data_IF_529376774704
#
_entry.id   IF_529376774704
#
_cell.length_a   1.000
_cell.length_b   1.000
_cell.length_c   1.000
_cell.angle_alpha   90.00
_cell.angle_beta   90.00
_cell.angle_gamma   90.00
#
_symmetry.space_group_name_H-M   'P 1'
#
loop_
_entity.id
_entity.type
_entity.pdbx_description
1 polymer ?
#
# COMPACT_ATOMS: atom_id res chain seq x y z
N UNK A 1 32.07 -27.08 -6.11
CA UNK A 1 32.49 -27.15 -7.36
C UNK A 1 33.26 -27.49 -7.87
N UNK A 2 34.89 -26.08 -7.14
CA UNK A 2 36.11 -25.78 -6.91
C UNK A 2 36.68 -26.67 -6.82
N UNK A 3 36.76 -27.55 -6.51
CA UNK A 3 37.80 -29.03 -6.24
C UNK A 3 37.54 -30.09 -7.25
N UNK A 4 36.84 -29.78 -8.29
CA UNK A 4 36.45 -30.93 -9.22
C UNK A 4 37.37 -30.45 -10.02
N UNK A 5 37.51 -31.74 -10.69
CA UNK A 5 39.11 -31.31 -11.79
C UNK A 5 38.96 -31.37 -12.93
N UNK A 6 37.55 -30.60 -13.21
CA UNK A 6 37.52 -29.44 -14.49
C UNK A 6 37.59 -28.01 -14.32
N UNK A 7 38.25 -27.68 -13.21
CA UNK A 7 38.63 -26.31 -12.66
C UNK A 7 40.26 -26.10 -12.47
N UNK A 8 40.71 -25.11 -13.22
CA UNK A 8 41.92 -24.93 -12.79
C UNK A 8 42.41 -24.37 -11.11
N UNK A 9 41.53 -24.23 -10.94
CA UNK A 9 41.62 -23.89 -9.75
C UNK A 9 41.95 -25.01 -8.57
N UNK A 10 41.37 -26.25 -8.96
CA UNK A 10 41.65 -27.94 -8.18
C UNK A 10 43.10 -27.67 -7.94
N UNK A 11 43.84 -27.67 -8.46
CA UNK A 11 45.29 -27.75 -8.54
C UNK A 11 45.70 -26.40 -7.90
N UNK A 12 45.57 -25.46 -7.60
CA UNK A 12 45.95 -24.54 -6.52
C UNK A 12 45.57 -24.20 -5.24
N UNK A 13 46.57 -23.80 -4.42
CA UNK A 13 46.63 -23.63 -2.98
C UNK A 13 45.79 -22.71 -2.62
N UNK A 14 45.47 -21.49 -3.50
CA UNK A 14 45.17 -20.26 -3.32
C UNK A 14 44.09 -19.86 -4.19
N UNK A 15 42.73 -19.62 -3.83
CA UNK A 15 41.65 -19.42 -4.53
C UNK A 15 41.50 -17.81 -4.20
N UNK A 16 41.62 -16.86 -5.06
CA UNK A 16 41.00 -15.37 -5.25
C UNK A 16 39.50 -15.53 -5.73
N UNK A 17 38.41 -15.15 -4.20
CA UNK A 17 37.05 -14.37 -4.76
C UNK A 17 36.87 -13.04 -5.20
N UNK A 18 36.41 -12.55 -5.77
CA UNK A 18 36.02 -11.41 -6.01
C UNK A 18 34.95 -11.29 -5.63
N UNK A 19 34.29 -10.26 -5.07
CA UNK A 19 33.32 -10.04 -4.19
C UNK A 19 32.33 -8.45 -4.18
N UNK A 20 31.55 -8.30 -4.06
CA UNK A 20 30.85 -6.56 -4.02
C UNK A 20 31.90 -6.11 -2.86
N UNK A 21 32.15 -4.56 -2.50
CA UNK A 21 32.82 -4.21 -1.74
C UNK A 21 31.53 -4.15 -0.21
N UNK A 22 30.30 -4.57 -0.19
CA UNK A 22 29.30 -4.35 1.25
C UNK A 22 29.56 -5.55 1.32
N UNK A 23 30.13 -6.93 0.46
CA UNK A 23 30.22 -8.21 1.49
C UNK A 23 31.71 -9.04 1.70
N UNK A 24 32.94 -8.09 1.17
CA UNK A 24 33.85 -7.89 1.36
C UNK A 24 33.91 -8.37 3.40
N UNK A 25 33.44 -7.58 4.08
CA UNK A 25 33.78 -7.73 5.18
C UNK A 25 32.85 -8.89 5.95
N UNK A 26 31.32 -9.01 5.28
CA UNK A 26 30.22 -9.51 5.87
C UNK A 26 31.15 -11.20 5.44
N UNK A 27 32.11 -11.61 4.56
CA UNK A 27 32.60 -12.76 4.23
C UNK A 27 32.75 -13.75 5.03
N UNK A 28 33.97 -13.14 5.71
CA UNK A 28 33.91 -14.05 7.10
C UNK A 28 33.23 -14.74 8.33
N UNK A 29 32.44 -13.47 8.65
CA UNK A 29 31.19 -14.29 8.98
C UNK A 29 30.38 -15.63 8.16
N UNK A 30 30.13 -15.29 6.90
CA UNK A 30 29.65 -16.49 6.17
C UNK A 30 29.85 -17.10 6.08
N UNK A 31 31.61 -17.20 6.20
CA UNK A 31 32.37 -18.73 6.21
C UNK A 31 32.07 -18.93 7.54
N UNK A 32 32.34 -18.28 8.94
CA UNK A 32 31.62 -18.97 10.13
C UNK A 32 30.70 -20.15 10.17
N UNK A 33 29.63 -19.12 9.33
CA UNK A 33 28.32 -20.01 9.26
C UNK A 33 28.44 -21.33 8.94
N UNK A 34 29.56 -21.66 8.28
CA UNK A 34 29.76 -23.16 7.66
C UNK A 34 30.25 -23.99 8.84
N UNK A 35 30.94 -23.89 9.30
CA UNK A 35 31.62 -24.08 10.71
C UNK A 35 31.09 -24.26 11.81
N UNK A 36 29.92 -23.22 12.02
CA UNK A 36 29.13 -23.43 13.16
C UNK A 36 27.59 -23.20 13.12
N UNK A 37 27.12 -23.23 12.09
CA UNK A 37 25.86 -23.02 11.60
C UNK A 37 25.45 -22.12 12.43
N UNK A 38 25.86 -20.79 13.44
CA UNK A 38 25.69 -19.55 13.23
C UNK A 38 25.84 -18.58 12.49
N UNK A 39 24.82 -17.20 12.73
CA UNK A 39 25.10 -16.42 12.07
C UNK A 39 24.09 -15.31 12.71
N UNK A 40 24.58 -13.76 12.75
CA UNK A 40 23.83 -12.54 13.02
C UNK A 40 22.90 -12.10 12.16
N UNK A 41 22.25 -11.84 12.08
CA UNK A 41 21.15 -11.17 10.76
C UNK A 41 20.76 -9.96 11.42
N UNK A 42 21.39 -8.90 10.63
CA UNK A 42 20.21 -7.59 11.15
C UNK A 42 19.70 -7.00 9.57
N UNK A 43 19.08 -5.60 9.89
CA UNK A 43 18.83 -5.08 8.15
C UNK A 43 19.45 -4.58 7.35
N UNK A 44 21.12 -4.02 8.08
CA UNK A 44 22.12 -3.52 6.56
C UNK A 44 22.88 -4.70 7.11
N UNK A 45 23.15 -5.72 7.07
CA UNK A 45 23.80 -7.15 6.82
C UNK A 45 22.97 -8.35 6.16
N UNK A 46 21.92 -8.49 6.41
CA UNK A 46 21.14 -9.20 5.11
C UNK A 46 20.74 -9.61 3.93
N UNK A 47 21.01 -8.67 3.59
CA UNK A 47 21.12 -8.21 1.78
C UNK A 47 22.71 -8.64 1.26
N UNK A 48 23.86 -8.24 1.86
CA UNK A 48 25.00 -9.20 1.66
C UNK A 48 25.40 -10.54 1.87
N UNK A 49 24.39 -10.67 3.03
CA UNK A 49 24.31 -12.19 3.51
C UNK A 49 23.37 -13.24 2.27
N UNK A 50 22.57 -12.60 2.08
CA UNK A 50 21.76 -13.23 0.82
C UNK A 50 22.27 -13.01 -0.16
N UNK A 51 23.32 -12.06 -0.80
CA UNK A 51 23.62 -11.91 -1.68
C UNK A 51 24.71 -13.25 -2.08
N UNK A 52 25.77 -13.33 -1.21
CA UNK A 52 26.81 -14.54 -0.85
C UNK A 52 26.08 -15.75 -0.85
N UNK A 53 24.80 -16.05 0.05
CA UNK A 53 23.93 -17.38 -0.02
C UNK A 53 23.13 -17.63 -1.68
N UNK A 54 22.90 -16.78 -1.77
CA UNK A 54 22.93 -17.16 -3.55
C UNK A 54 23.73 -17.42 -4.53
N UNK A 55 24.96 -16.39 -4.64
CA UNK A 55 25.80 -16.52 -5.24
C UNK A 55 26.70 -18.37 -4.90
N UNK A 56 26.93 -18.46 -3.77
CA UNK A 56 27.43 -20.07 -3.26
C UNK A 56 26.44 -20.96 -3.14
N UNK A 57 25.25 -20.65 -3.08
CA UNK A 57 23.66 -21.68 -3.71
C UNK A 57 23.64 -22.29 -2.11
N UNK A 58 23.49 -21.39 -0.94
CA UNK A 58 23.17 -21.74 0.44
C UNK A 58 22.21 -21.57 0.44
N UNK A 59 21.06 -22.95 0.49
CA UNK A 59 19.62 -22.76 0.12
C UNK A 59 19.01 -22.30 1.70
N UNK A 60 19.94 -22.75 3.11
CA UNK A 60 19.09 -22.63 4.18
C UNK A 60 19.29 -21.35 4.89
N UNK A 61 20.51 -20.85 4.15
CA UNK A 61 20.58 -19.03 4.29
C UNK A 61 19.97 -18.46 3.92
N UNK A 62 19.88 -18.65 2.76
CA UNK A 62 17.93 -18.00 1.74
C UNK A 62 17.58 -17.69 2.28
N UNK A 63 17.00 -19.27 2.58
CA UNK A 63 15.82 -19.35 3.28
C UNK A 63 15.90 -18.53 4.42
N UNK A 64 16.48 -18.34 5.23
CA UNK A 64 17.06 -17.86 6.75
C UNK A 64 16.52 -16.25 6.47
N UNK A 65 17.88 -15.87 5.39
CA UNK A 65 17.83 -14.51 5.27
C UNK A 65 16.35 -14.05 4.53
N UNK A 66 15.39 -14.50 3.37
CA UNK A 66 14.17 -14.50 3.02
C UNK A 66 13.36 -14.02 4.12
N UNK A 67 12.90 -15.56 5.21
CA UNK A 67 12.12 -15.29 6.43
C UNK A 67 12.18 -14.11 7.16
N UNK A 68 13.55 -13.69 7.61
CA UNK A 68 13.89 -12.47 8.12
C UNK A 68 13.30 -11.13 7.29
N UNK A 69 13.51 -10.99 6.13
CA UNK A 69 13.05 -9.75 5.03
C UNK A 69 11.82 -9.89 5.09
N UNK A 70 10.99 -11.10 5.02
CA UNK A 70 9.79 -10.57 5.25
C UNK A 70 8.98 -10.04 6.77
N UNK A 71 9.98 -10.96 7.95
CA UNK A 71 9.32 -10.65 9.18
C UNK A 71 9.57 -8.87 9.28
N UNK A 72 10.85 -8.39 8.56
CA UNK A 72 11.33 -7.03 8.80
C UNK A 72 11.68 -5.90 7.99
N UNK A 73 10.02 -5.74 7.02
CA UNK A 73 10.07 -4.90 5.77
C UNK A 73 10.10 -3.59 6.29
N UNK A 74 9.19 -3.33 7.93
CA UNK A 74 8.25 -1.97 8.62
C UNK A 74 9.71 -1.35 8.85
N UNK A 75 11.12 -2.49 9.71
CA UNK A 75 12.15 -1.59 10.13
C UNK A 75 12.94 -1.72 8.34
N UNK A 76 12.94 -2.18 7.53
CA UNK A 76 13.99 -1.72 6.69
C UNK A 76 13.26 -0.91 5.60
N UNK A 77 12.36 -0.04 5.74
CA UNK A 77 11.54 1.03 5.15
C UNK A 77 12.48 2.31 6.43
N UNK A 78 12.24 2.68 7.27
CA UNK A 78 12.23 3.36 8.15
C UNK A 78 13.83 3.44 8.40
N UNK A 79 14.94 2.61 8.11
CA UNK A 79 16.27 2.85 7.86
C UNK A 79 16.73 2.80 6.11
N UNK A 80 16.00 3.18 5.44
CA UNK A 80 15.62 3.20 4.07
C UNK A 80 16.78 2.38 3.37
N UNK A 81 16.43 1.03 3.54
CA UNK A 81 17.08 0.13 3.04
C UNK A 81 16.26 -0.63 2.11
N UNK A 82 14.91 -0.60 2.48
CA UNK A 82 13.68 -1.41 1.58
C UNK A 82 14.15 -1.07 -0.14
N UNK A 83 14.55 -0.31 -0.69
CA UNK A 83 14.49 -0.20 -2.18
C UNK A 83 15.54 -1.15 -2.47
N UNK A 84 16.53 -1.08 -1.75
CA UNK A 84 17.63 -1.84 -1.82
C UNK A 84 17.01 -3.15 -1.69
N UNK A 85 16.47 -3.53 -1.23
CA UNK A 85 15.99 -5.27 -0.86
C UNK A 85 15.29 -5.44 -2.30
N UNK A 86 13.98 -4.51 -2.56
CA UNK A 86 13.11 -4.85 -3.84
C UNK A 86 14.36 -5.18 -4.64
N UNK A 87 15.36 -3.94 -5.41
CA UNK A 87 16.17 -3.81 -6.46
C UNK A 87 17.05 -5.24 -6.55
N UNK A 88 17.03 -5.62 -5.36
CA UNK A 88 17.85 -7.35 -5.57
C UNK A 88 16.82 -8.66 -5.21
N UNK A 89 15.65 -8.56 -4.60
CA UNK A 89 15.20 -9.23 -4.94
C UNK A 89 14.60 -9.70 -5.99
N UNK A 90 14.00 -8.04 -6.74
CA UNK A 90 13.39 -8.43 -8.37
C UNK A 90 14.45 -9.08 -9.14
N UNK A 91 15.85 -8.87 -8.97
CA UNK A 91 17.14 -9.24 -9.96
C UNK A 91 17.16 -10.58 -9.58
N UNK A 92 17.04 -11.31 -8.45
CA UNK A 92 17.65 -12.40 -8.02
C UNK A 92 16.18 -13.44 -8.25
N UNK A 93 14.94 -12.82 -8.68
CA UNK A 93 13.63 -13.44 -8.75
C UNK A 93 13.04 -14.55 -7.75
N UNK A 94 12.95 -13.20 -6.45
CA UNK A 94 12.60 -13.67 -4.88
C UNK A 94 10.90 -13.30 -4.83
N UNK A 95 10.03 -13.63 -5.88
CA UNK A 95 9.02 -13.29 -5.94
C UNK A 95 8.48 -12.54 -4.51
N UNK A 96 8.08 -13.73 -3.68
CA UNK A 96 7.60 -13.82 -2.74
C UNK A 96 7.46 -12.25 -2.12
N UNK A 97 9.06 -11.83 -1.36
CA UNK A 97 9.74 -10.78 -1.03
C UNK A 97 9.42 -9.28 -2.19
N UNK A 98 9.94 -9.67 -3.18
CA UNK A 98 9.40 -8.42 -4.31
C UNK A 98 7.90 -7.92 -3.81
N UNK A 99 7.31 -8.91 -3.67
CA UNK A 99 5.49 -8.70 -3.88
C UNK A 99 5.56 -8.33 -2.08
N UNK A 100 6.18 -8.84 -0.94
CA UNK A 100 5.87 -8.12 0.34
C UNK A 100 6.23 -6.50 0.49
N UNK A 101 7.68 -6.13 -0.02
CA UNK A 101 8.07 -4.80 -0.47
C UNK A 101 7.07 -4.05 -1.13
N UNK A 102 6.41 -4.61 -2.70
CA UNK A 102 6.06 -3.61 -3.82
C UNK A 102 4.33 -3.58 -2.54
N UNK A 103 3.90 -4.15 -2.11
CA UNK A 103 2.54 -4.21 -1.01
C UNK A 103 3.13 -3.04 0.12
N UNK A 104 4.11 -3.23 0.62
CA UNK A 104 4.46 -2.27 1.43
C UNK A 104 4.42 -0.85 1.17
N UNK A 105 5.46 -0.57 0.12
CA UNK A 105 5.55 0.71 -0.27
C UNK A 105 4.31 1.21 -0.76
N UNK A 106 3.20 0.30 -1.26
CA UNK A 106 2.19 0.53 -2.05
C UNK A 106 0.73 1.21 -1.09
N UNK A 107 1.37 0.59 -0.01
CA UNK A 107 0.33 1.02 1.10
C UNK A 107 0.96 2.10 2.34
N UNK A 108 1.80 2.50 2.49
CA UNK A 108 3.02 3.34 2.99
C UNK A 108 3.87 4.28 2.73
N UNK A 109 3.47 4.66 1.16
CA UNK A 109 4.40 5.65 0.43
C UNK A 109 5.01 6.59 0.73
N UNK A 110 3.87 7.57 1.69
CA UNK A 110 3.79 8.63 2.56
C UNK A 110 5.67 8.26 3.62
N UNK A 111 5.62 7.18 3.95
CA UNK A 111 7.03 6.54 5.10
C UNK A 111 7.72 6.69 4.40
N UNK A 112 7.74 5.97 3.15
CA UNK A 112 8.93 5.93 2.84
C UNK A 112 9.63 6.45 1.62
N UNK A 113 8.61 7.81 0.99
CA UNK A 113 8.97 9.23 0.77
C UNK A 113 9.76 10.20 1.22
N UNK A 114 9.49 10.09 2.84
CA UNK A 114 10.78 10.62 4.34
C UNK A 114 11.80 10.30 3.92
N UNK A 115 12.09 9.08 3.36
CA UNK A 115 13.49 8.62 3.56
C UNK A 115 14.47 8.86 2.24
N UNK A 116 15.87 8.65 2.74
CA UNK A 116 16.79 8.95 1.72
C UNK A 116 16.61 7.98 0.71
N UNK A 117 16.21 6.92 0.93
CA UNK A 117 16.05 5.59 -0.14
C UNK A 117 14.79 6.12 -1.17
N UNK A 118 14.52 7.18 -1.21
CA UNK A 118 13.13 7.29 -2.02
C UNK A 118 13.67 7.85 -3.12
N UNK A 119 15.34 8.54 -3.33
CA UNK A 119 15.60 8.70 -4.52
C UNK A 119 16.73 7.48 -5.02
N UNK A 120 16.66 6.72 -4.50
CA UNK A 120 17.30 5.28 -5.07
C UNK A 120 16.30 3.80 -5.93
N UNK A 121 15.18 4.25 -5.99
CA UNK A 121 14.17 3.76 -6.89
C UNK A 121 14.25 4.02 -8.51
N UNK A 122 14.39 3.15 -8.88
CA UNK A 122 14.21 2.92 -10.50
C UNK A 122 12.52 3.42 -10.89
N UNK A 123 12.61 4.15 -12.20
CA UNK A 123 11.78 4.93 -13.23
C UNK A 123 10.62 3.86 -13.09
N UNK A 124 11.13 2.54 -13.84
CA UNK A 124 10.01 2.03 -14.40
C UNK A 124 8.81 1.45 -13.34
N UNK A 125 9.71 1.25 -12.21
CA UNK A 125 8.98 0.59 -11.05
C UNK A 125 8.17 1.75 -10.13
N UNK A 126 8.98 2.46 -10.01
CA UNK A 126 7.78 3.99 -9.48
C UNK A 126 6.80 3.96 -10.80
N UNK A 127 6.59 3.93 -11.99
CA UNK A 127 5.82 4.47 -12.54
C UNK A 127 4.63 3.12 -12.45
N UNK A 128 5.15 1.88 -12.47
CA UNK A 128 4.43 0.96 -12.42
C UNK A 128 3.25 1.40 -10.92
N UNK A 129 4.15 1.78 -9.83
CA UNK A 129 3.62 1.50 -8.65
C UNK A 129 2.09 2.85 -8.98
N UNK A 130 2.72 4.13 -9.68
CA UNK A 130 1.89 4.91 -9.87
C UNK A 130 0.58 4.75 -10.27
N UNK A 131 0.83 3.93 -11.78
CA UNK A 131 -0.33 3.54 -12.20
C UNK A 131 -1.29 2.64 -11.66
N UNK A 132 -1.31 2.44 -10.08
CA UNK A 132 -2.32 1.32 -9.58
C UNK A 132 -3.10 2.18 -8.63
N UNK A 133 -4.29 1.91 -9.07
CA UNK A 133 -5.90 2.45 -7.99
C UNK A 133 -5.61 1.91 -6.67
N UNK A 134 -4.81 1.11 -6.65
CA UNK A 134 -4.94 0.68 -4.80
C UNK A 134 -3.62 1.34 -4.09
N UNK A 135 -3.16 2.40 -4.32
CA UNK A 135 -2.29 2.88 -3.67
C UNK A 135 -2.89 4.02 -2.67
N UNK A 136 -2.51 3.82 -1.64
CA UNK A 136 -2.78 4.57 -0.42
C UNK A 136 -1.79 5.68 0.00
N UNK A 137 -2.27 6.95 -0.44
CA UNK A 137 -1.87 8.10 0.07
C UNK A 137 -2.84 8.99 0.16
N UNK A 138 -2.55 10.11 1.49
CA UNK A 138 -3.67 11.38 1.83
C UNK A 138 -4.20 12.19 0.48
N UNK A 139 -3.60 12.61 -0.34
CA UNK A 139 -4.34 12.83 -1.78
C UNK A 139 -3.36 13.41 -3.02
N UNK A 140 -4.43 13.51 -3.93
CA UNK A 140 -3.24 13.40 -5.15
C UNK A 140 -1.89 14.56 -5.04
N UNK A 141 -2.21 15.79 -4.42
CA UNK A 141 -1.30 16.68 -3.80
C UNK A 141 -0.05 16.22 -3.45
N UNK A 142 -0.39 15.92 -2.00
CA UNK A 142 0.50 14.82 -1.56
C UNK A 142 1.89 13.73 -2.44
N UNK A 143 1.26 13.45 -2.92
CA UNK A 143 1.58 12.62 -4.50
C UNK A 143 2.78 13.65 -5.34
N UNK A 144 2.41 14.30 -5.78
CA UNK A 144 2.92 15.54 -6.44
C UNK A 144 4.15 15.76 -5.76
N UNK A 145 3.81 16.26 -4.74
CA UNK A 145 5.11 17.15 -3.89
C UNK A 145 5.65 15.45 -3.40
N UNK A 146 5.60 14.65 -3.17
CA UNK A 146 6.35 13.48 -2.99
C UNK A 146 7.68 13.49 -4.59
N UNK A 147 6.81 13.36 -5.61
CA UNK A 147 7.15 13.02 -6.90
C UNK A 147 8.11 13.78 -7.41
N UNK A 148 7.76 15.59 -7.12
CA UNK A 148 8.76 16.23 -7.30
C UNK A 148 10.48 16.73 -5.78
N UNK A 149 10.38 15.60 -5.03
CA UNK A 149 11.15 15.42 -4.58
C UNK A 149 11.77 14.73 -5.26
N UNK A 150 11.26 13.57 -5.20
CA UNK A 150 11.98 11.92 -6.02
C UNK A 150 13.23 12.60 -7.22
N UNK A 151 11.95 13.79 -8.05
CA UNK A 151 12.93 14.08 -9.44
C UNK A 151 13.92 15.51 -8.90
N UNK A 152 14.00 16.35 -8.00
CA UNK A 152 14.99 16.93 -7.61
C UNK A 152 16.44 15.93 -7.06
N UNK A 153 15.74 15.02 -6.34
CA UNK A 153 17.44 13.79 -6.25
C UNK A 153 18.17 13.15 -7.45
N UNK A 154 16.65 12.89 -8.10
CA UNK A 154 17.22 12.60 -9.82
C UNK A 154 18.22 13.40 -10.68
N UNK A 155 17.36 14.95 -10.63
CA UNK A 155 18.26 15.79 -11.20
C UNK A 155 20.04 16.23 -10.12
N UNK A 156 19.80 16.16 -8.96
CA UNK A 156 20.95 16.31 -8.20
C UNK A 156 22.23 15.10 -9.20
N UNK A 157 21.23 13.70 -8.84
CA UNK A 157 22.14 12.81 -9.09
C UNK A 157 22.53 12.61 -10.40
N UNK A 158 22.15 13.04 -11.77
CA UNK A 158 22.20 13.14 -13.13
C UNK A 158 23.00 14.10 -13.47
N UNK A 159 23.19 15.65 -12.95
CA UNK A 159 24.27 17.06 -12.86
C UNK A 159 25.56 16.45 -12.20
N UNK A 160 25.83 15.19 -11.55
CA UNK A 160 27.10 14.79 -11.57
C UNK A 160 27.73 14.08 -12.75
N UNK A 161 26.45 13.07 -13.51
CA UNK A 161 26.97 12.32 -14.72
C UNK A 161 26.83 13.32 -16.13
N UNK A 162 26.00 13.86 -16.48
CA UNK A 162 25.75 14.05 -17.90
C UNK A 162 26.27 15.76 -18.43
N UNK A 163 26.34 15.88 -18.87
CA UNK A 163 26.55 17.10 -20.34
C UNK A 163 25.24 18.35 -19.69
N UNK A 164 24.69 19.39 -19.61
CA UNK A 164 24.02 20.13 -19.58
C UNK A 164 22.81 19.76 -20.69
N UNK A 165 23.16 19.88 -21.67
CA UNK A 165 22.29 19.52 -22.61
C UNK A 165 22.22 17.87 -22.63
N UNK A 166 21.84 17.43 -22.64
CA UNK A 166 21.75 15.90 -22.51
C UNK A 166 20.89 15.46 -21.33
N UNK A 167 21.35 16.85 -20.35
CA UNK A 167 20.53 16.53 -19.10
C UNK A 167 19.40 17.02 -18.82
N UNK A 168 18.97 18.14 -19.74
CA UNK A 168 17.44 18.96 -19.90
C UNK A 168 16.42 17.85 -20.41
N UNK A 169 16.84 17.17 -22.01
CA UNK A 169 16.28 16.32 -22.67
C UNK A 169 16.18 15.18 -22.03
N UNK A 170 16.87 14.61 -20.89
CA UNK A 170 16.43 13.20 -19.82
C UNK A 170 15.80 13.98 -19.05
N UNK A 171 15.70 15.08 -18.11
CA UNK A 171 14.94 15.79 -17.29
C UNK A 171 13.63 15.76 -18.01
N UNK A 172 13.29 16.39 -18.75
CA UNK A 172 12.03 16.54 -19.78
C UNK A 172 11.47 15.29 -19.81
N UNK A 173 12.12 13.72 -20.27
CA UNK A 173 11.25 12.87 -20.39
C UNK A 173 11.33 12.17 -19.08
N UNK A 174 11.62 12.47 -18.13
CA UNK A 174 11.70 11.92 -17.03
C UNK A 174 10.80 12.70 -16.22
N UNK A 175 10.37 14.01 -16.60
CA UNK A 175 9.06 14.44 -15.95
C UNK A 175 7.82 14.12 -16.21
N UNK A 176 7.26 14.06 -17.97
CA UNK A 176 6.43 13.08 -18.25
C UNK A 176 6.71 12.20 -18.04
N UNK A 177 7.18 11.08 -17.99
CA UNK A 177 7.06 10.08 -17.60
C UNK A 177 6.58 10.04 -16.03
N UNK A 178 7.24 10.49 -15.19
CA UNK A 178 6.35 10.13 -13.85
C UNK A 178 5.17 11.14 -13.48
N UNK A 179 5.19 12.40 -14.26
CA UNK A 179 3.91 13.00 -14.01
C UNK A 179 2.46 12.62 -14.68
N UNK A 180 2.89 12.45 -15.70
CA UNK A 180 1.39 11.25 -16.60
C UNK A 180 0.59 10.86 -15.92
N UNK A 181 1.11 9.54 -14.54
CA UNK A 181 0.09 8.95 -14.03
C UNK A 181 -0.39 9.42 -12.79
N UNK A 182 -0.07 11.04 -12.54
CA UNK A 182 -0.77 12.14 -11.47
C UNK A 182 -1.98 11.71 -12.31
N UNK A 183 -2.98 12.05 -11.26
CA UNK A 183 -4.49 12.21 -11.59
C UNK A 183 -4.76 13.80 -11.18
N UNK A 184 -4.40 14.32 -12.10
CA UNK A 184 -5.10 16.17 -11.75
C UNK A 184 -6.19 16.27 -11.31
N UNK A 185 -7.58 15.88 -12.04
CA UNK A 185 -8.80 15.52 -12.00
C UNK A 185 -8.97 15.13 -10.44
N UNK A 186 -8.51 14.52 -9.87
CA UNK A 186 -8.26 14.08 -8.13
C UNK A 186 -8.02 15.06 -7.19
N UNK A 187 -7.60 16.37 -7.83
CA UNK A 187 -7.01 17.81 -7.13
C UNK A 187 -8.17 18.54 -7.32
N UNK A 188 -8.28 19.63 -6.06
CA UNK A 188 -9.30 20.25 -5.81
C UNK A 188 -8.78 21.63 -6.84
N UNK A 189 -9.56 22.17 -7.42
CA UNK A 189 -9.46 23.50 -8.61
C UNK A 189 -8.52 24.45 -7.37
N UNK A 190 -8.89 24.49 -6.27
CA UNK A 190 -7.55 25.52 -5.38
C UNK A 190 -5.88 24.80 -5.32
N UNK A 191 -6.12 23.58 -5.39
CA UNK A 191 -4.76 22.82 -5.07
C UNK A 191 -3.90 22.91 -6.83
N UNK A 192 -4.77 22.86 -8.06
CA UNK A 192 -4.57 22.66 -9.29
C UNK A 192 -3.74 24.35 -9.59
N UNK A 193 -4.42 25.94 -8.92
CA UNK A 193 -4.33 26.75 -8.64
C UNK A 193 -2.59 26.88 -8.27
N UNK A 194 -2.72 26.56 -7.29
CA UNK A 194 -1.50 26.65 -6.48
C UNK A 194 -0.24 25.90 -6.95
N UNK A 195 -0.60 24.93 -7.95
CA UNK A 195 0.65 24.40 -8.82
C UNK A 195 1.33 24.99 -9.16
N UNK A 196 0.74 25.99 -10.19
CA UNK A 196 0.74 27.49 -11.24
C UNK A 196 2.16 28.19 -10.15
N UNK A 197 2.35 28.10 -9.02
CA UNK A 197 3.05 28.67 -7.93
C UNK A 197 4.64 27.76 -7.97
N UNK A 198 4.33 26.56 -8.49
CA UNK A 198 5.44 25.80 -8.23
C UNK A 198 6.76 25.66 -9.30
N UNK A 199 8.12 26.20 -9.03
CA UNK A 199 9.14 26.40 -9.91
C UNK A 199 9.15 25.02 -11.02
N UNK A 200 8.70 23.82 -11.18
CA UNK A 200 8.18 22.41 -11.82
C UNK A 200 7.62 22.84 -12.91
N UNK A 201 6.30 23.30 -12.55
CA UNK A 201 5.36 23.63 -12.98
C UNK A 201 5.79 24.90 -14.04
N UNK A 202 6.26 25.57 -13.91
CA UNK A 202 6.82 26.65 -14.40
C UNK A 202 7.47 26.54 -15.72
N UNK A 203 8.81 25.54 -15.27
CA UNK A 203 9.38 24.95 -16.09
C UNK A 203 9.07 24.36 -17.29
N UNK A 204 8.03 23.27 -17.08
CA UNK A 204 7.22 22.92 -17.76
C UNK A 204 5.96 23.13 -18.35
N UNK A 205 5.87 24.65 -18.74
CA UNK A 205 4.38 24.97 -18.35
C UNK A 205 3.09 23.93 -19.95
N UNK A 206 3.31 23.38 -20.70
CA UNK A 206 2.67 23.15 -21.47
C UNK A 206 2.02 22.08 -21.16
N UNK A 207 3.05 21.18 -20.81
CA UNK A 207 2.86 19.54 -20.17
C UNK A 207 1.11 19.81 -18.83
N UNK A 208 1.74 20.70 -18.29
CA UNK A 208 0.99 20.90 -16.72
C UNK A 208 -0.01 21.54 -17.05
N UNK A 209 0.06 22.92 -18.00
CA UNK A 209 -1.55 23.57 -18.08
C UNK A 209 -2.51 22.41 -18.77
N UNK A 210 -1.71 21.54 -19.44
CA UNK A 210 -2.72 20.62 -20.54
C UNK A 210 -3.63 19.78 -19.53
N UNK A 211 -2.21 19.14 -18.47
CA UNK A 211 -2.76 18.01 -17.63
C UNK A 211 -4.06 18.96 -16.65
N UNK A 212 -3.72 20.11 -16.08
CA UNK A 212 -4.56 20.80 -15.25
C UNK A 212 -5.95 20.89 -16.12
N UNK A 213 -6.32 21.27 -17.52
CA UNK A 213 -6.95 21.86 -17.76
C UNK A 213 -8.34 20.86 -18.37
N UNK A 214 -7.49 19.46 -18.34
CA UNK A 214 -8.65 18.12 -18.01
C UNK A 214 -8.94 17.81 -16.78
N UNK A 215 -8.03 18.39 -15.34
CA UNK A 215 -8.89 18.71 -14.56
C UNK A 215 -9.80 19.73 -13.97
N UNK A 216 -10.18 20.74 -14.29
CA UNK A 216 -10.90 21.50 -14.98
C UNK A 216 -11.93 21.42 -15.36
N UNK A 217 -12.25 20.63 -16.14
CA UNK A 217 -13.05 20.34 -17.43
C UNK A 217 -13.48 19.06 -16.32
N UNK A 218 -12.93 18.07 -15.60
CA UNK A 218 -13.29 17.53 -14.60
C UNK A 218 -14.37 18.26 -13.49
N UNK A 219 -13.67 19.39 -13.08
CA UNK A 219 -15.08 19.94 -11.68
C UNK A 219 -15.40 20.99 -12.24
N UNK A 220 -15.68 21.25 -13.66
CA UNK A 220 -16.46 22.11 -14.80
C UNK A 220 -17.53 21.21 -15.23
N UNK A 221 -17.68 19.95 -15.19
CA UNK A 221 -18.96 18.98 -15.34
C UNK A 221 -19.10 18.65 -17.45
N UNK A 222 -17.88 19.01 -17.08
CA UNK A 222 -17.51 18.72 -19.26
C UNK A 222 -17.60 17.65 -19.73
N UNK A 223 -18.43 16.64 -19.30
CA UNK A 223 -18.74 15.25 -19.87
C UNK A 223 -18.03 14.78 -20.90
N UNK A 224 -18.48 15.49 -21.75
CA UNK A 224 -17.57 14.99 -23.51
C UNK A 224 -16.50 15.08 -23.19
N UNK A 225 -15.53 15.96 -22.91
CA UNK A 225 -14.12 16.17 -23.06
C UNK A 225 -13.59 14.89 -21.99
N UNK A 226 -14.34 15.10 -20.58
CA UNK A 226 -14.08 13.71 -20.04
C UNK A 226 -13.73 11.88 -20.36
N UNK A 227 -14.79 11.57 -21.09
CA UNK A 227 -14.98 10.95 -22.45
C UNK A 227 -14.10 10.33 -23.53
N UNK A 228 -13.73 11.65 -23.50
CA UNK A 228 -12.93 12.24 -24.93
C UNK A 228 -11.49 11.36 -24.64
N UNK A 229 -11.08 12.34 -23.19
CA UNK A 229 -9.97 11.82 -22.49
C UNK A 229 -9.40 10.02 -22.53
N UNK A 230 -11.16 10.06 -21.90
CA UNK A 230 -10.88 8.49 -21.15
C UNK A 230 -10.59 6.90 -22.46
N UNK A 231 -11.17 7.72 -23.46
CA UNK A 231 -10.67 6.54 -24.34
C UNK A 231 -9.87 6.80 -25.40
N UNK A 232 -9.92 7.93 -25.53
CA UNK A 232 -7.85 8.42 -26.27
C UNK A 232 -6.83 8.45 -25.50
N UNK A 233 -6.76 8.83 -24.64
CA UNK A 233 -5.24 8.93 -24.09
C UNK A 233 -5.33 7.65 -23.66
N UNK A 234 -3.88 6.45 -23.67
CA UNK A 234 -2.77 5.48 -22.98
C UNK A 234 -3.34 5.86 -21.49
N UNK A 235 -4.27 5.38 -20.56
CA UNK A 235 -4.54 4.63 -19.40
C UNK A 235 -5.87 5.86 -18.81
N UNK A 236 -6.07 6.91 -19.85
CA UNK A 236 -6.99 8.24 -19.43
C UNK A 236 -8.44 7.85 -18.75
N UNK A 237 -8.58 6.46 -18.64
CA UNK A 237 -9.63 6.13 -17.42
C UNK A 237 -9.09 5.92 -16.41
N UNK A 238 -7.57 6.19 -16.02
CA UNK A 238 -7.24 5.94 -14.42
C UNK A 238 -7.13 7.28 -14.00
N UNK A 239 -7.12 8.14 -14.64
CA UNK A 239 -6.90 9.91 -14.59
C UNK A 239 -8.25 9.96 -13.35
N UNK A 240 -9.49 9.56 -14.11
CA UNK A 240 -10.94 9.88 -13.20
C UNK A 240 -11.27 8.84 -12.11
N UNK A 241 -10.60 7.43 -12.18
CA UNK A 241 -10.47 6.82 -11.18
C UNK A 241 -10.27 7.40 -9.57
N UNK A 242 -10.44 7.22 -8.73
CA UNK A 242 -9.75 7.75 -7.32
C UNK A 242 -8.42 6.52 -6.91
N UNK A 243 -7.57 6.90 -6.37
CA UNK A 243 -6.83 6.37 -5.25
C UNK A 243 -7.50 6.05 -3.79
N UNK A 244 -6.93 4.87 -3.15
CA UNK A 244 -7.26 5.13 -1.56
C UNK A 244 -6.68 6.46 -0.89
N UNK A 245 -7.60 7.51 -1.13
CA UNK A 245 -7.15 8.30 -0.26
C UNK A 245 -7.75 8.59 1.02
N UNK A 246 -6.74 9.06 1.91
CA UNK A 246 -6.64 8.75 3.49
C UNK A 246 -6.92 10.74 4.36
N UNK A 247 -7.62 11.11 3.02
CA UNK A 247 -7.97 12.76 3.19
C UNK A 247 -9.29 12.10 4.03
N UNK A 248 -10.04 13.00 4.97
CA UNK A 248 -11.50 12.97 5.67
C UNK A 248 -12.56 13.46 4.92
N UNK A 249 -12.50 13.89 3.47
CA UNK A 249 -13.72 14.32 2.42
C UNK A 249 -13.84 12.82 1.77
N UNK A 250 -13.28 11.64 1.71
CA UNK A 250 -13.96 10.10 1.59
C UNK A 250 -13.45 9.30 2.36
N UNK A 251 -12.87 9.86 3.40
CA UNK A 251 -12.41 8.29 4.27
C UNK A 251 -12.73 8.88 5.99
N UNK A 252 -12.63 7.93 6.78
CA UNK A 252 -12.88 8.04 8.62
C UNK A 252 -11.32 6.76 9.22
N UNK A 253 -11.34 7.30 10.35
CA UNK A 253 -10.52 6.54 11.33
C UNK A 253 -11.17 5.95 12.32
N UNK A 254 -11.15 4.50 12.62
CA UNK A 254 -11.56 3.95 13.84
C UNK A 254 -10.72 3.66 14.21
N UNK A 255 -10.63 3.63 15.69
CA UNK A 255 -9.85 3.01 16.73
C UNK A 255 -10.77 2.73 17.72
N UNK A 256 -10.42 0.83 18.26
CA UNK A 256 -11.03 0.25 19.11
C UNK A 256 -9.76 -0.34 20.04
N UNK A 257 -10.05 0.70 21.25
CA UNK A 257 -9.07 1.08 22.29
C UNK A 257 -9.60 -0.23 23.42
N UNK A 258 -9.07 -0.88 24.24
CA UNK A 258 -8.77 -1.79 25.13
C UNK A 258 -9.39 -2.69 24.40
N UNK A 259 -8.66 -3.00 23.54
CA UNK A 259 -9.16 -4.94 22.70
C UNK A 259 -9.25 -6.17 23.14
N UNK A 260 -8.26 -6.15 24.22
CA UNK A 260 -8.24 -7.00 25.23
C UNK A 260 -9.77 -7.46 26.22
N UNK A 261 -9.86 -6.06 26.37
CA UNK A 261 -11.43 -6.25 27.11
C UNK A 261 -12.42 -6.13 26.80
N UNK A 262 -12.30 -6.68 25.25
CA UNK A 262 -13.52 -5.93 24.66
C UNK A 262 -14.30 -7.06 24.53
N UNK A 263 -15.62 -7.37 24.87
CA UNK A 263 -16.60 -8.95 24.93
C UNK A 263 -16.19 -10.00 23.98
N UNK A 264 -16.29 -10.48 23.77
CA UNK A 264 -16.86 -11.69 22.31
C UNK A 264 -18.12 -11.63 22.18
N UNK A 265 -18.39 -11.09 20.47
CA UNK A 265 -19.01 -11.03 19.74
C UNK A 265 -19.42 -9.60 19.55
N UNK A 266 -18.78 -8.32 20.56
CA UNK A 266 -19.28 -6.76 20.51
C UNK A 266 -18.71 -6.01 19.35
N UNK A 267 -19.87 -5.11 19.18
CA UNK A 267 -19.87 -4.64 17.69
C UNK A 267 -19.13 -2.83 18.23
N UNK A 268 -18.54 -2.35 17.22
CA UNK A 268 -18.08 -1.02 17.45
C UNK A 268 -18.72 -0.64 16.12
N UNK A 269 -19.12 0.94 16.30
CA UNK A 269 -19.65 1.31 14.95
C UNK A 269 -19.08 2.49 14.83
N UNK A 270 -18.92 3.19 13.89
CA UNK A 270 -18.19 4.34 13.14
C UNK A 270 -19.47 4.52 12.16
N UNK A 271 -19.60 6.03 12.49
CA UNK A 271 -19.98 6.79 11.56
C UNK A 271 -19.75 8.03 10.73
N UNK A 272 -19.90 8.07 9.45
CA UNK A 272 -19.24 8.98 8.61
C UNK A 272 -19.80 9.29 7.23
N UNK A 273 -19.28 10.65 6.70
CA UNK A 273 -19.87 10.91 5.45
C UNK A 273 -19.23 10.98 4.22
N UNK A 274 -18.87 10.69 3.62
CA UNK A 274 -18.36 10.66 2.22
C UNK A 274 -18.99 11.46 0.88
N UNK A 275 -18.06 11.85 0.25
CA UNK A 275 -18.52 12.84 -1.14
C UNK A 275 -19.25 11.99 -2.10
N UNK A 276 -20.42 12.06 -2.42
CA UNK A 276 -20.75 11.09 -3.40
C UNK A 276 -20.35 11.56 -4.65
N UNK A 277 -19.30 12.64 -5.17
CA UNK A 277 -18.63 12.67 -6.37
C UNK A 277 -17.64 13.72 -6.03
N UNK A 278 -16.74 13.35 -6.90
CA UNK A 278 -15.38 14.03 -6.44
C UNK A 278 -15.07 15.40 -7.21
N UNK A 279 -16.11 15.38 -8.15
CA UNK A 279 -16.00 16.89 -9.04
C UNK A 279 -16.83 17.89 -8.16
N UNK A 280 -16.00 19.22 -8.60
CA UNK A 280 -16.97 20.57 -7.22
C UNK A 280 -17.91 21.05 -7.70
N UNK A 281 -18.26 20.48 -9.58
CA UNK A 281 -19.56 20.90 -10.00
C UNK A 281 -20.79 20.56 -9.11
N UNK A 282 -20.45 19.38 -9.12
CA UNK A 282 -21.89 18.48 -7.84
C UNK A 282 -22.10 19.06 -6.58
N UNK A 283 -21.74 19.93 -6.10
CA UNK A 283 -21.43 20.72 -4.81
C UNK A 283 -20.93 19.40 -3.80
N UNK A 284 -21.60 20.01 -2.37
CA UNK A 284 -21.58 19.09 -1.06
C UNK A 284 -22.16 18.40 -0.93
N UNK A 285 -22.94 17.12 -1.93
CA UNK A 285 -23.48 16.22 -1.80
C UNK A 285 -22.50 14.91 -0.93
N UNK A 286 -23.45 14.77 0.15
CA UNK A 286 -22.39 13.75 1.22
C UNK A 286 -22.93 12.35 1.04
N UNK A 287 -22.92 11.27 1.14
CA UNK A 287 -23.11 9.89 1.54
C UNK A 287 -23.14 9.84 2.91
N UNK A 288 -24.05 8.94 3.77
CA UNK A 288 -23.83 8.70 5.51
C UNK A 288 -23.96 7.44 5.50
N UNK A 289 -22.63 6.65 5.86
CA UNK A 289 -22.17 5.77 6.41
C UNK A 289 -22.38 4.82 7.55
N UNK A 290 -22.88 3.87 8.00
CA UNK A 290 -22.56 3.40 8.98
C UNK A 290 -21.71 1.84 8.72
N UNK A 291 -20.88 2.01 9.60
CA UNK A 291 -19.60 0.83 9.59
C UNK A 291 -19.57 0.19 11.27
N UNK A 292 -19.92 -1.05 11.10
CA UNK A 292 -19.83 -2.05 12.18
C UNK A 292 -19.08 -2.89 12.14
N UNK A 293 -18.26 -2.71 13.23
CA UNK A 293 -16.84 -4.04 13.15
C UNK A 293 -17.17 -4.75 14.32
N UNK A 294 -17.23 -5.83 14.03
CA UNK A 294 -17.35 -7.27 15.21
C UNK A 294 -16.14 -8.07 14.71
N UNK A 295 -14.95 -7.92 15.57
CA UNK A 295 -13.89 -8.08 15.84
C UNK A 295 -13.31 -9.19 16.42
N UNK A 296 -14.69 -9.78 17.44
CA UNK A 296 -14.05 -10.93 18.01
C UNK A 296 -15.57 -12.34 17.88
N UNK A 297 -15.70 -12.15 16.38
CA UNK A 297 -16.94 -12.64 15.91
C UNK A 297 -18.20 -12.23 15.73
N UNK A 298 -19.00 -13.11 15.16
CA UNK A 298 -20.38 -12.54 15.09
C UNK A 298 -21.19 -13.86 15.36
N UNK A 299 -22.53 -13.36 16.42
CA UNK A 299 -22.85 -14.45 17.14
C UNK A 299 -24.40 -14.10 16.51
N UNK A 300 -25.21 -15.13 15.97
CA UNK A 300 -26.48 -14.93 15.47
C UNK A 300 -27.47 -15.85 16.77
N UNK A 301 -28.30 -15.21 17.38
CA UNK A 301 -28.75 -15.25 18.36
C UNK A 301 -30.07 -16.18 17.64
N UNK A 302 -30.89 -17.35 18.34
CA UNK A 302 -31.87 -18.30 17.80
C UNK A 302 -32.97 -16.84 17.61
N UNK A 303 -33.60 -17.53 16.49
CA UNK A 303 -34.59 -16.60 16.68
C UNK A 303 -36.14 -17.13 15.57
N UNK A 304 -37.14 -17.08 15.78
CA UNK A 304 -38.40 -17.81 15.27
C UNK A 304 -38.71 -16.81 13.56
N UNK A 305 -38.81 -18.05 13.05
CA UNK A 305 -39.29 -17.56 11.64
C UNK A 305 -40.81 -17.61 11.43
N UNK A 306 -41.71 -16.59 10.78
CA UNK A 306 -42.69 -17.04 10.82
C UNK A 306 -42.97 -17.84 9.06
N UNK A 307 -43.25 -18.31 8.30
CA UNK A 307 -43.22 -19.33 7.62
C UNK A 307 -45.15 -19.44 7.29
N UNK A 308 -45.59 -20.10 5.95
CA UNK A 308 -46.86 -20.43 5.66
C UNK A 308 -47.26 -21.51 6.41
N UNK A 309 -46.25 -22.66 6.65
CA UNK A 309 -46.23 -23.90 7.27
C UNK A 309 -46.13 -23.85 8.91
N UNK A 310 -45.90 -22.89 9.50
CA UNK A 310 -45.91 -22.92 10.80
C UNK A 310 -44.43 -21.79 11.22
N UNK A 311 -44.27 -21.69 12.62
CA UNK A 311 -43.27 -21.54 13.15
C UNK A 311 -42.10 -22.14 13.10
N UNK A 312 -41.02 -21.73 12.60
CA UNK A 312 -40.04 -22.73 12.46
C UNK A 312 -38.51 -21.76 13.04
N UNK A 313 -38.37 -22.45 14.44
CA UNK A 313 -37.41 -22.05 15.09
C UNK A 313 -35.77 -22.24 14.39
N UNK A 314 -35.15 -21.06 14.28
CA UNK A 314 -34.11 -21.25 13.27
C UNK A 314 -32.67 -21.13 14.82
N UNK A 315 -31.84 -22.25 14.75
CA UNK A 315 -30.42 -22.32 15.43
C UNK A 315 -29.67 -21.31 15.68
N UNK A 316 -28.81 -21.26 16.82
CA UNK A 316 -27.90 -20.21 17.01
C UNK A 316 -26.51 -20.97 16.23
N UNK A 317 -26.11 -19.55 15.53
CA UNK A 317 -24.91 -19.71 15.13
C UNK A 317 -23.61 -18.59 15.56
N UNK A 318 -23.17 -19.23 15.70
CA UNK A 318 -21.48 -18.67 15.64
C UNK A 318 -20.52 -18.49 14.70
N UNK A 319 -19.93 -17.23 14.06
CA UNK A 319 -19.32 -17.21 12.49
C UNK A 319 -18.03 -16.54 13.32
N UNK A 320 -16.74 -17.11 13.17
CA UNK A 320 -15.53 -17.10 14.06
C UNK A 320 -15.15 -16.30 12.84
N UNK A 321 -15.31 -15.04 12.23
CA UNK A 321 -14.25 -14.08 11.27
C UNK A 321 -15.05 -13.16 11.95
N UNK A 322 -13.47 -11.83 11.66
CA UNK A 322 -13.68 -10.30 11.55
C UNK A 322 -14.50 -9.86 10.63
N UNK A 323 -15.47 -9.68 11.41
CA UNK A 323 -16.42 -8.69 9.56
C UNK A 323 -16.88 -7.38 9.95
N UNK A 324 -16.60 -6.51 9.23
CA UNK A 324 -17.27 -5.12 8.90
C UNK A 324 -18.57 -5.37 7.83
N UNK A 325 -19.39 -4.91 8.32
CA UNK A 325 -20.79 -4.45 7.99
C UNK A 325 -21.01 -2.85 7.42
N UNK A 326 -20.55 -2.21 6.65
CA UNK A 326 -21.16 -1.08 6.00
C UNK A 326 -22.44 -1.01 5.53
N UNK A 327 -23.04 0.00 5.99
CA UNK A 327 -24.66 0.57 5.57
C UNK A 327 -24.24 1.66 4.79
N UNK A 328 -25.35 1.53 3.87
CA UNK A 328 -25.52 3.33 3.26
C UNK A 328 -26.61 3.93 3.94
N UNK A 329 -26.81 4.57 4.08
CA UNK A 329 -28.64 5.40 4.82
C UNK A 329 -29.21 5.73 3.37
N UNK A 330 -28.58 6.70 2.94
CA UNK A 330 -29.56 7.19 1.48
C UNK A 330 -28.65 6.83 0.60
N UNK A 331 -28.80 6.24 -0.22
CA UNK A 331 -28.19 5.37 -1.78
C UNK A 331 -29.55 6.64 -2.78
N UNK A 332 -28.23 7.18 -3.40
CA UNK A 332 -29.05 8.25 -4.07
C UNK A 332 -30.33 8.73 -4.37
N UNK A 333 -31.18 10.00 -4.14
CA UNK A 333 -32.46 10.21 -4.67
C UNK A 333 -32.82 9.60 -5.61
N UNK A 334 -32.05 10.41 -6.76
CA UNK A 334 -32.45 9.95 -8.25
C UNK A 334 -32.74 9.03 -8.79
N UNK A 335 -34.09 8.11 -9.30
CA UNK A 335 -34.42 7.29 -9.61
C UNK A 335 -33.91 6.23 -10.55
N UNK A 336 -33.19 5.27 -10.42
CA UNK A 336 -33.01 4.25 -11.20
C UNK A 336 -31.29 3.46 -11.28
N UNK A 337 -30.27 4.50 -10.64
CA UNK A 337 -28.83 4.57 -10.85
C UNK A 337 -29.09 3.87 -9.38
N UNK A 338 -27.83 3.12 -9.51
CA UNK A 338 -27.34 2.37 -8.42
C UNK A 338 -26.12 3.05 -8.39
N UNK A 339 -25.91 3.29 -6.90
CA UNK A 339 -24.39 4.21 -6.26
C UNK A 339 -23.30 3.30 -6.41
N UNK A 340 -22.40 3.71 -7.12
CA UNK A 340 -21.14 2.56 -7.27
C UNK A 340 -20.13 3.19 -6.73
N UNK A 341 -19.41 2.89 -5.32
CA UNK A 341 -18.25 2.96 -4.72
C UNK A 341 -17.41 2.41 -4.33
N UNK A 342 -16.09 2.60 -4.65
CA UNK A 342 -14.88 2.15 -3.87
C UNK A 342 -14.61 1.80 -2.62
N UNK A 343 -14.34 0.96 -1.77
CA UNK A 343 -14.20 0.82 -0.59
C UNK A 343 -13.19 0.01 -0.06
N UNK A 344 -12.18 0.84 0.80
CA UNK A 344 -10.81 0.62 0.88
C UNK A 344 -11.32 0.21 2.40
N UNK A 345 -10.34 -1.00 3.06
CA UNK A 345 -10.53 -1.18 4.27
C UNK A 345 -9.04 -1.18 4.83
N UNK A 346 -8.31 -0.01 5.39
CA UNK A 346 -7.02 0.15 5.65
C UNK A 346 -6.99 -0.47 7.14
N UNK A 347 -5.76 -1.51 7.82
CA UNK A 347 -5.75 -2.02 8.39
C UNK A 347 -4.37 -1.84 9.43
N UNK A 348 -4.24 -1.19 10.45
CA UNK A 348 -2.90 -0.76 10.79
C UNK A 348 -2.37 -1.98 11.79
N UNK A 349 -1.12 -2.13 11.39
CA UNK A 349 -0.38 -3.13 12.17
C UNK A 349 1.13 -2.46 13.28
N UNK A 350 1.60 -3.32 13.65
CA UNK A 350 2.57 -3.12 14.41
C UNK A 350 4.13 -4.37 14.50
N UNK A 351 5.08 -3.61 13.66
CA UNK A 351 6.15 -4.77 13.21
C UNK A 351 7.46 -4.11 13.77
N UNK A 352 7.85 -4.46 14.36
CA UNK A 352 9.37 -3.73 15.19
C UNK A 352 9.70 -2.12 15.56
N UNK A 353 8.44 -2.18 16.37
CA UNK A 353 8.07 -0.97 16.87
C UNK A 353 7.47 0.02 15.75
N UNK A 354 7.41 -0.26 14.26
CA UNK A 354 6.98 0.65 13.52
C UNK A 354 5.54 0.55 13.01
N UNK A 355 4.27 1.28 13.70
CA UNK A 355 3.40 1.53 12.88
C UNK A 355 3.45 1.66 11.53
N UNK A 356 2.18 0.80 10.95
CA UNK A 356 1.75 0.96 9.59
C UNK A 356 1.00 0.49 8.76
N UNK A 357 0.62 0.80 8.02
CA UNK A 357 -1.02 -0.22 7.36
C UNK A 357 -0.21 -1.27 6.96
N UNK A 358 -0.83 -2.49 7.32
CA UNK A 358 -0.03 -3.75 7.66
C UNK A 358 -1.20 -4.88 6.23
N UNK A 359 -2.66 -4.53 6.24
CA UNK A 359 -3.25 -5.18 5.94
C UNK A 359 -4.05 -3.90 4.51
N UNK A 360 -4.24 -4.28 3.89
CA UNK A 360 -5.61 -3.44 2.79
C UNK A 360 -6.81 -4.80 2.23
N UNK A 361 -7.75 -3.66 2.32
CA UNK A 361 -8.91 -5.18 1.76
C UNK A 361 -9.96 -3.89 0.73
N UNK A 362 -9.61 -4.25 -0.59
CA UNK A 362 -10.44 -3.18 -1.55
C UNK A 362 -11.74 -3.84 -2.23
N UNK A 363 -12.56 -3.11 -2.44
CA UNK A 363 -13.59 -3.70 -3.11
C UNK A 363 -14.59 -2.84 -4.12
N UNK A 364 -15.28 -3.22 -4.89
CA UNK A 364 -16.30 -2.02 -5.47
C UNK A 364 -17.61 -2.80 -5.46
N UNK A 365 -18.54 -1.94 -4.75
CA UNK A 365 -19.49 -2.26 -4.29
C UNK A 365 -21.11 -1.39 -5.13
N UNK A 366 -21.96 -1.98 -5.16
CA UNK A 366 -23.37 -0.92 -5.43
C UNK A 366 -24.23 -0.90 -5.03
N UNK A 367 -24.18 0.19 -4.22
CA UNK A 367 -25.54 0.92 -3.26
C UNK A 367 -27.13 0.83 -4.14
N UNK A 368 -28.04 -0.04 -3.69
CA UNK A 368 -29.12 0.36 -4.36
C UNK A 368 -30.01 0.62 -2.55
N UNK A 369 -31.48 0.97 -3.27
CA UNK A 369 -32.84 1.20 -2.24
C UNK A 369 -32.95 -0.32 -1.75
N UNK A 370 -32.66 -1.90 -2.03
CA UNK A 370 -32.50 -2.76 -1.92
C UNK A 370 -31.65 -3.32 -1.59
N UNK A 371 -30.41 -3.02 -1.91
CA UNK A 371 -29.45 -3.26 -0.96
C UNK A 371 -28.55 -2.26 -0.83
N UNK A 372 -28.52 -1.97 0.66
CA UNK A 372 -27.94 -1.21 1.39
C UNK A 372 -26.54 -1.63 2.15
N UNK A 373 -26.60 -2.59 2.37
CA UNK A 373 -25.81 -3.40 3.24
C UNK A 373 -25.01 -3.73 2.71
N UNK A 374 -23.39 -3.91 2.45
CA UNK A 374 -22.20 -4.44 2.43
C UNK A 374 -21.36 -5.25 3.67
N UNK A 375 -21.64 -6.57 3.62
CA UNK A 375 -20.70 -7.14 4.63
C UNK A 375 -19.59 -8.39 4.16
N UNK A 376 -18.21 -7.75 4.78
CA UNK A 376 -16.98 -7.58 4.71
C UNK A 376 -16.54 -8.95 5.31
N UNK A 377 -16.88 -10.32 5.36
CA UNK A 377 -16.39 -11.41 6.16
C UNK A 377 -14.35 -11.65 6.26
N UNK A 378 -14.10 -12.45 6.95
CA UNK A 378 -12.70 -12.84 7.19
C UNK A 378 -11.28 -11.13 6.78
N UNK A 379 -12.24 -10.11 7.08
CA UNK A 379 -10.86 -9.38 7.28
C UNK A 379 -9.69 -9.08 7.51
N UNK A 380 -9.74 -9.79 8.43
CA UNK A 380 -8.46 -10.34 9.24
C UNK A 380 -8.38 -11.69 9.57
N UNK A 381 -7.25 -12.74 9.47
CA UNK A 381 -7.13 -14.19 9.95
C UNK A 381 -8.07 -13.84 11.64
N UNK A 382 -8.72 -14.49 12.03
CA UNK A 382 -9.60 -14.27 13.02
C UNK A 382 -8.49 -14.99 14.35
N UNK A 383 -7.65 -16.18 14.01
CA UNK A 383 -7.23 -16.37 15.19
C UNK A 383 -5.82 -15.46 15.27
N UNK A 384 -5.44 -14.91 14.28
CA UNK A 384 -4.15 -13.78 14.34
C UNK A 384 -4.66 -12.93 15.06
N UNK A 385 -5.36 -12.27 15.24
CA UNK A 385 -6.37 -10.76 16.26
C UNK A 385 -6.85 -11.55 17.17
N UNK A 386 -7.69 -12.68 17.53
CA UNK A 386 -7.52 -13.30 18.45
C UNK A 386 -6.94 -14.49 18.78
N UNK A 387 -5.50 -14.34 19.27
CA UNK A 387 -4.85 -15.82 19.40
C UNK A 387 -5.57 -16.49 20.82
N UNK A 388 -5.38 -17.47 21.01
CA UNK A 388 -6.18 -18.45 22.36
C UNK A 388 -5.16 -18.47 23.24
N UNK A 389 -5.70 -18.52 24.57
CA UNK A 389 -4.98 -18.22 25.92
C UNK A 389 -4.35 -19.42 26.07
N UNK A 390 -2.80 -19.56 25.86
CA UNK A 390 -2.55 -21.08 26.06
C UNK A 390 -1.30 -21.38 25.50
N UNK A 391 -0.71 -20.76 23.88
CA UNK A 391 0.10 -20.49 23.26
C UNK A 391 1.84 -20.81 23.85
N UNK A 392 2.62 -20.94 23.87
CA UNK A 392 3.89 -20.82 24.61
C UNK A 392 4.95 -19.70 24.21
N UNK A 393 4.06 -18.91 23.81
CA UNK A 393 4.93 -17.84 22.94
C UNK A 393 3.76 -16.38 23.44
N UNK A 394 4.62 -15.16 23.87
CA UNK A 394 3.50 -14.09 23.80
C UNK A 394 3.12 -13.49 22.41
N UNK A 395 1.80 -14.16 22.35
CA UNK A 395 1.74 -13.95 20.95
C UNK A 395 0.64 -12.43 21.48
N UNK A 396 1.05 -11.20 21.31
CA UNK A 396 0.47 -10.39 20.89
C UNK A 396 0.24 -10.18 19.26
N UNK A 397 -1.30 -9.81 18.96
CA UNK A 397 -1.41 -10.25 17.34
C UNK A 397 -0.44 -8.92 17.06
N UNK A 398 -0.29 -8.92 15.60
CA UNK A 398 0.57 -7.60 14.84
C UNK A 398 -0.18 -6.90 14.51
N UNK A 399 -1.87 -7.12 14.54
CA UNK A 399 -3.00 -6.15 13.87
C UNK A 399 -3.04 -4.86 15.22
N UNK A 400 -2.31 -5.63 16.03
CA UNK A 400 -2.85 -4.74 17.46
C UNK A 400 -1.71 -3.82 17.82
N UNK A 401 -2.07 -2.24 17.68
CA UNK A 401 -0.51 -1.00 17.74
C UNK A 401 -0.91 -0.54 19.00
N UNK A 402 -0.26 0.14 19.07
CA UNK A 402 0.14 1.29 20.66
C UNK A 402 0.69 0.73 21.94
N UNK A 403 1.22 1.63 22.71
CA UNK A 403 2.63 1.37 23.71
C UNK A 403 2.56 -0.49 24.34
N UNK A 404 0.64 -0.52 24.69
CA UNK A 404 0.63 -1.81 25.05
C UNK A 404 0.06 -2.94 24.02
N UNK A 405 -0.08 -2.43 22.74
CA UNK A 405 -1.20 -3.85 21.84
C UNK A 405 -2.00 -3.89 22.39
N UNK A 406 -2.78 -2.96 22.36
CA UNK A 406 -4.03 -3.17 22.74
C UNK A 406 -5.27 -2.15 22.37
N UNK A 407 -4.89 -1.82 20.89
CA UNK A 407 -5.48 -0.70 20.13
C UNK A 407 -5.77 -1.02 18.61
N UNK A 408 -6.88 -1.71 18.26
CA UNK A 408 -7.36 -2.08 16.99
C UNK A 408 -7.66 -0.53 16.12
N UNK A 409 -6.67 -0.34 15.02
CA UNK A 409 -6.79 0.31 13.85
C UNK A 409 -7.57 0.29 12.69
N UNK A 410 -8.44 0.95 11.89
CA UNK A 410 -8.41 0.45 10.98
C UNK A 410 -8.95 1.76 10.16
N UNK A 411 -8.92 2.03 8.79
CA UNK A 411 -8.87 3.48 8.14
C UNK A 411 -9.79 3.14 7.27
N UNK A 412 -11.20 3.69 6.95
CA UNK A 412 -12.01 3.01 6.04
C UNK A 412 -11.93 3.89 5.24
N UNK A 413 -11.77 3.91 3.73
CA UNK A 413 -12.14 5.26 2.45
C UNK A 413 -13.05 4.55 1.72
N UNK A 414 -13.90 5.48 1.19
CA UNK A 414 -14.98 5.25 0.80
C UNK A 414 -15.42 6.57 -0.55
N UNK A 415 -14.89 6.34 -1.33
CA UNK A 415 -14.68 6.95 -3.09
C UNK A 415 -15.84 6.72 -4.01
N UNK A 416 -16.18 7.58 -4.64
CA UNK A 416 -17.18 7.30 -6.16
C UNK A 416 -16.53 6.45 -6.97
N UNK A 417 -17.20 5.56 -7.47
CA UNK A 417 -16.11 4.98 -8.43
C UNK A 417 -17.01 5.17 -9.70
N UNK A 418 -16.25 5.44 -10.78
CA UNK A 418 -16.47 5.85 -12.13
C UNK A 418 -17.39 4.64 -13.28
#
# INVERSE_FOLDING_TARGET
>A
MLMSPQWSESQESRVTLQETPQCVPIFSEFLRYFYTGQIRINYGVVLPILSLADKYNVKDLISLCLDYMQNHVALAAIHGTLVSWLQYASNCGHHNITQACQNFIKWNLELVARTADFGNFDLDILVSLLHQSSLVVKDEMTLYKCLESWLDHQTNRLRTQLSHDELEATLEQLVIAVMSPVRFPMMSPRQLAELLLFPLTKKYKEFFVERMSIGMSFHSGQLDKVKEVSLNEEDGALLFEPRLYTIDTCSSLLTIENFHGLPSYHTRTLVFSSHSCLAEYAGDRACEWVVDIYPKGVWFKKFFLIVWQGTVEMPEHVKRSVRLSLTCKDPSVNSNADMRVKIGVLIYGLQDGVEHIARVTEIIHRFSKKERVLNLDDLLPFEELNPQQGSVSENTSPFLVGPNKDMLKLHIVISPAN
#
